data_IF_420539026335
#
_entry.id   IF_420539026335
#
_cell.length_a   1.000
_cell.length_b   1.000
_cell.length_c   1.000
_cell.angle_alpha   90.00
_cell.angle_beta   90.00
_cell.angle_gamma   90.00
#
_symmetry.space_group_name_H-M   'P 1'
#
loop_
_entity.id
_entity.type
_entity.pdbx_description
1 polymer ?
#
# COMPACT_ATOMS: atom_id res chain seq x y z
N UNK A 1 -69.03 -0.56 -22.68
CA UNK A 1 -67.97 -1.54 -22.22
C UNK A 1 -66.62 -1.09 -22.23
N UNK A 2 -65.97 0.08 -21.08
CA UNK A 2 -64.22 0.51 -21.83
C UNK A 2 -63.57 -0.54 -21.14
N UNK A 3 -62.50 -1.26 -21.92
CA UNK A 3 -61.71 -1.79 -21.57
C UNK A 3 -60.60 -0.83 -21.38
N UNK A 4 -59.80 -1.33 -19.87
CA UNK A 4 -58.85 -0.57 -19.76
C UNK A 4 -57.96 -1.65 -19.81
N UNK A 5 -56.53 -1.26 -20.67
CA UNK A 5 -55.53 -1.77 -21.06
C UNK A 5 -54.13 -1.30 -19.88
N UNK A 6 -53.85 -2.15 -18.54
CA UNK A 6 -53.46 -2.01 -18.17
C UNK A 6 -51.80 -2.80 -18.80
N UNK A 7 -50.99 -1.33 -18.78
CA UNK A 7 -49.60 -1.49 -19.45
C UNK A 7 -48.60 -2.34 -18.08
N UNK A 8 -48.63 -2.97 -17.85
CA UNK A 8 -47.33 -3.19 -16.39
C UNK A 8 -45.55 -3.01 -17.15
N UNK A 9 -46.10 -1.76 -16.65
CA UNK A 9 -44.60 -0.97 -16.98
C UNK A 9 -43.18 -1.95 -15.85
N UNK A 10 -42.55 -3.06 -16.70
CA UNK A 10 -41.58 -3.67 -16.17
C UNK A 10 -39.80 -2.50 -15.97
N UNK A 11 -39.65 -2.49 -14.92
CA UNK A 11 -39.01 -2.17 -14.24
C UNK A 11 -37.39 -2.69 -14.07
N UNK A 12 -36.87 -2.28 -15.15
CA UNK A 12 -35.55 -2.87 -15.54
C UNK A 12 -34.87 -2.83 -14.34
N UNK A 13 -34.44 -3.60 -13.27
CA UNK A 13 -33.34 -3.13 -12.29
C UNK A 13 -32.15 -3.05 -12.87
N UNK A 14 -31.35 -1.79 -12.69
CA UNK A 14 -30.33 -1.37 -12.84
C UNK A 14 -29.38 -1.73 -11.95
N UNK A 15 -28.35 -3.26 -12.06
CA UNK A 15 -27.47 -3.70 -11.71
C UNK A 15 -26.60 -2.58 -11.37
N UNK A 16 -26.47 -2.16 -10.18
CA UNK A 16 -25.29 -1.19 -9.65
C UNK A 16 -24.32 -2.45 -9.34
N UNK A 17 -23.03 -2.41 -9.85
CA UNK A 17 -21.91 -2.34 -9.53
C UNK A 17 -21.15 -1.93 -9.18
N UNK A 18 -21.54 -2.03 -7.79
CA UNK A 18 -21.14 -0.73 -6.57
C UNK A 18 -20.44 -1.99 -6.23
N UNK A 19 -19.40 -1.59 -5.51
CA UNK A 19 -17.89 -2.34 -5.15
C UNK A 19 -16.80 -3.01 -5.27
N UNK A 20 -16.24 -3.09 -5.88
CA UNK A 20 -14.40 -3.54 -5.98
C UNK A 20 -13.38 -3.19 -6.20
N UNK A 21 -13.48 -1.34 -6.07
CA UNK A 21 -12.59 -0.61 -7.16
C UNK A 21 -11.88 0.07 -5.73
N UNK A 22 -11.26 -0.11 -5.21
CA UNK A 22 -11.21 1.22 -3.58
C UNK A 22 -9.32 1.05 -3.47
N UNK A 23 -9.25 0.34 -2.20
CA UNK A 23 -7.79 0.14 -1.77
C UNK A 23 -6.79 0.56 -2.60
N UNK A 24 -6.26 0.45 -3.44
CA UNK A 24 -5.73 0.53 -4.48
C UNK A 24 -5.57 2.19 -5.74
N UNK A 25 -7.09 2.61 -5.63
CA UNK A 25 -7.43 3.44 -6.54
C UNK A 25 -6.81 5.15 -6.25
N UNK A 26 -5.95 5.23 -5.72
CA UNK A 26 -5.23 6.42 -5.14
C UNK A 26 -4.18 7.30 -6.03
N UNK A 27 -3.74 7.71 -5.59
CA UNK A 27 -2.72 9.08 -6.79
C UNK A 27 -2.05 9.41 -5.79
N UNK A 28 -0.47 8.60 -6.06
CA UNK A 28 0.58 9.38 -5.40
C UNK A 28 1.60 10.21 -6.59
N UNK A 29 2.93 10.80 -6.16
CA UNK A 29 3.54 11.48 -6.51
C UNK A 29 4.93 10.65 -6.63
N UNK A 30 6.14 10.46 -7.30
CA UNK A 30 6.71 9.46 -6.76
C UNK A 30 7.97 10.56 -6.08
N UNK A 31 8.84 9.82 -4.88
CA UNK A 31 9.44 10.57 -4.32
C UNK A 31 10.93 11.20 -4.71
N UNK A 32 10.50 13.07 -4.00
CA UNK A 32 11.73 13.67 -5.34
C UNK A 32 11.18 13.39 -6.52
N UNK A 33 10.40 13.29 -6.81
CA UNK A 33 10.27 13.36 -8.62
C UNK A 33 8.76 14.13 -8.49
N UNK A 34 8.11 14.40 -10.15
CA UNK A 34 7.17 15.44 -10.75
C UNK A 34 5.56 14.02 -10.88
N UNK A 35 6.37 12.53 -11.70
CA UNK A 35 5.82 11.74 -11.77
C UNK A 35 4.74 11.38 -11.01
N UNK A 36 3.00 11.46 -11.22
CA UNK A 36 2.04 11.17 -10.37
C UNK A 36 1.73 9.60 -10.58
N UNK A 37 1.34 8.51 -10.07
CA UNK A 37 1.31 7.31 -10.37
C UNK A 37 -0.14 7.14 -9.77
N UNK A 38 -1.11 6.33 -10.41
CA UNK A 38 -2.27 5.69 -9.66
C UNK A 38 -1.93 4.21 -9.45
N UNK A 39 -2.05 4.04 -8.27
CA UNK A 39 -1.58 2.36 -7.73
C UNK A 39 -2.68 1.07 -8.12
N UNK A 40 -3.48 1.72 -8.67
CA UNK A 40 -4.36 0.51 -9.11
C UNK A 40 -3.93 0.14 -10.92
N UNK A 41 -3.49 1.18 -11.35
CA UNK A 41 -3.55 1.37 -12.57
C UNK A 41 -1.73 0.60 -12.96
N UNK A 42 -1.45 1.06 -12.23
CA UNK A 42 0.33 0.81 -12.05
C UNK A 42 0.45 -1.09 -11.12
N UNK A 43 -0.05 -0.85 -10.35
CA UNK A 43 0.47 -2.53 -9.61
C UNK A 43 -1.00 -3.03 -9.78
N UNK A 44 -2.13 -3.36 -10.10
CA UNK A 44 -2.96 -4.38 -10.47
C UNK A 44 -2.48 -5.35 -10.82
N UNK A 45 -3.25 -6.65 -10.41
CA UNK A 45 -2.60 -8.23 -10.38
C UNK A 45 -1.12 -8.67 -9.85
N UNK A 46 -0.35 -7.25 -8.84
CA UNK A 46 0.61 -7.35 -8.58
C UNK A 46 0.36 -7.95 -6.79
N UNK A 47 1.15 -8.64 -6.14
CA UNK A 47 1.08 -8.93 -4.63
C UNK A 47 1.60 -7.34 -3.60
N UNK A 48 1.11 -6.76 -3.39
CA UNK A 48 1.51 -5.25 -2.89
C UNK A 48 2.17 -5.56 -1.57
N UNK A 49 3.56 -5.11 -0.83
CA UNK A 49 3.91 -4.84 0.21
C UNK A 49 4.06 -3.34 0.74
N UNK A 50 2.72 -2.86 1.49
CA UNK A 50 2.48 -1.53 1.31
C UNK A 50 3.60 -1.13 3.00
N UNK A 51 4.75 -0.36 2.85
CA UNK A 51 5.27 0.07 4.32
C UNK A 51 5.81 1.77 4.32
N UNK A 52 4.88 1.90 5.71
CA UNK A 52 5.45 3.14 6.37
C UNK A 52 6.53 3.01 6.67
N UNK A 53 7.92 4.30 6.16
CA UNK A 53 9.43 4.25 6.65
C UNK A 53 9.78 5.52 6.87
N UNK A 54 10.39 5.52 7.53
CA UNK A 54 11.62 6.24 8.33
C UNK A 54 13.16 6.34 8.26
N UNK A 55 14.22 7.56 8.35
CA UNK A 55 15.44 7.18 7.92
C UNK A 55 15.98 7.09 9.30
N UNK A 56 15.65 7.85 10.27
CA UNK A 56 16.42 8.09 11.77
C UNK A 56 15.46 7.24 13.05
N UNK A 57 15.40 5.83 12.28
CA UNK A 57 14.15 5.17 13.30
C UNK A 57 15.20 3.71 13.99
N UNK A 58 14.98 3.10 14.86
CA UNK A 58 15.81 2.13 15.29
C UNK A 58 15.28 1.23 14.24
N UNK A 59 14.27 0.75 13.34
CA UNK A 59 13.88 0.16 12.76
C UNK A 59 14.51 0.26 11.18
N UNK A 60 15.44 1.65 10.79
CA UNK A 60 15.69 1.76 9.58
C UNK A 60 16.45 0.56 9.22
N UNK A 61 17.44 -0.11 9.45
CA UNK A 61 18.18 -1.14 9.05
C UNK A 61 16.67 -2.56 8.68
N UNK A 62 15.84 -2.28 8.65
CA UNK A 62 14.66 -3.40 7.73
C UNK A 62 14.53 -2.84 6.23
N UNK A 63 14.89 -1.41 5.80
CA UNK A 63 15.70 -0.79 4.23
C UNK A 63 15.52 -2.40 3.72
N UNK A 64 17.23 -3.12 4.05
CA UNK A 64 17.97 -4.20 3.22
C UNK A 64 17.24 -5.28 2.87
N UNK A 65 15.92 -5.83 4.35
CA UNK A 65 15.27 -6.83 4.38
C UNK A 65 14.04 -6.92 3.19
N UNK A 66 13.86 -5.14 3.37
CA UNK A 66 12.49 -4.97 2.36
C UNK A 66 13.42 -5.22 0.77
N UNK A 67 13.89 -4.70 0.59
CA UNK A 67 15.19 -4.37 -0.69
C UNK A 67 15.34 -6.11 -1.19
N UNK A 68 15.77 -6.97 -0.71
CA UNK A 68 16.22 -8.21 -0.43
C UNK A 68 14.68 -9.30 -1.15
N UNK A 69 14.02 -8.56 -0.68
CA UNK A 69 12.49 -9.46 -0.70
C UNK A 69 11.72 -8.94 -2.23
N UNK A 70 12.02 -7.55 -2.21
CA UNK A 70 11.86 -7.26 -3.49
C UNK A 70 12.82 -7.63 -5.02
N UNK A 71 14.21 -7.87 -4.39
CA UNK A 71 14.29 -8.22 -5.70
C UNK A 71 14.07 -9.67 -5.83
N UNK A 72 14.32 -10.69 -5.03
CA UNK A 72 13.59 -11.87 -5.13
C UNK A 72 12.30 -12.27 -5.60
N UNK A 73 11.48 -11.75 -5.04
CA UNK A 73 9.85 -12.00 -5.56
C UNK A 73 9.43 -10.84 -6.26
N UNK A 74 10.20 -9.84 -7.50
CA UNK A 74 9.49 -8.85 -7.93
C UNK A 74 9.27 -9.63 -9.70
N UNK A 75 9.98 -10.28 -9.96
CA UNK A 75 9.78 -11.43 -10.58
C UNK A 75 8.55 -12.29 -11.00
N UNK A 76 7.94 -12.48 -9.88
CA UNK A 76 7.11 -13.64 -9.40
C UNK A 76 5.79 -12.30 -9.27
N UNK A 77 5.98 -11.34 -9.05
CA UNK A 77 4.66 -9.99 -9.25
C UNK A 77 4.30 -9.35 -7.69
N UNK A 78 5.37 -9.37 -6.41
CA UNK A 78 5.80 -8.88 -5.60
C UNK A 78 6.23 -7.07 -6.26
N UNK A 79 5.57 -6.53 -5.67
CA UNK A 79 6.00 -4.85 -5.36
C UNK A 79 6.03 -4.45 -4.19
N UNK A 80 7.31 -4.02 -3.52
CA UNK A 80 6.84 -3.45 -2.16
C UNK A 80 6.86 -1.86 -2.24
N UNK A 81 5.84 -0.98 -1.56
CA UNK A 81 5.84 0.12 -1.68
C UNK A 81 6.17 1.21 -0.58
N UNK A 82 7.50 2.23 -1.09
CA UNK A 82 7.42 2.68 0.43
C UNK A 82 7.00 3.93 0.33
N UNK A 83 6.51 4.22 1.79
CA UNK A 83 5.65 5.67 1.99
C UNK A 83 6.50 6.24 3.07
N UNK A 84 7.74 7.43 2.78
CA UNK A 84 8.01 7.93 4.01
C UNK A 84 7.13 8.87 5.24
N UNK A 85 7.68 8.58 6.17
CA UNK A 85 6.40 9.55 7.15
C UNK A 85 6.91 9.89 8.47
N UNK A 86 6.70 11.21 8.97
CA UNK A 86 6.90 11.96 9.86
C UNK A 86 6.51 11.82 10.83
N UNK A 87 5.56 11.17 11.08
CA UNK A 87 4.69 11.18 11.96
C UNK A 87 5.17 11.15 13.24
N UNK A 88 5.99 9.95 13.38
CA UNK A 88 6.51 8.98 14.51
C UNK A 88 7.51 9.48 14.81
N UNK A 89 7.55 10.31 15.66
CA UNK A 89 8.78 11.01 16.73
C UNK A 89 9.63 11.86 15.93
N UNK A 90 9.47 12.34 14.51
CA UNK A 90 10.42 13.44 13.78
C UNK A 90 10.82 12.41 13.40
N UNK A 91 11.11 11.21 12.99
CA UNK A 91 12.23 10.28 12.81
C UNK A 91 12.27 10.58 10.61
N UNK A 92 12.11 11.04 10.17
CA UNK A 92 11.94 11.35 9.01
C UNK A 92 11.78 12.89 8.31
N UNK A 93 12.35 13.97 8.98
CA UNK A 93 13.03 15.20 8.72
C UNK A 93 12.99 15.75 7.97
N UNK A 94 14.10 14.93 6.84
CA UNK A 94 14.46 15.66 5.68
C UNK A 94 13.38 15.62 4.30
N UNK A 95 14.17 16.17 3.37
CA UNK A 95 13.23 16.59 2.54
C UNK A 95 13.31 15.16 1.85
N UNK A 96 12.53 14.96 0.60
CA UNK A 96 12.33 14.01 -0.18
C UNK A 96 13.41 13.58 -0.91
N UNK A 97 14.15 14.77 -1.35
CA UNK A 97 15.80 14.35 -2.24
C UNK A 97 16.81 13.67 -0.95
N UNK A 98 16.96 14.21 0.03
CA UNK A 98 17.55 13.88 0.77
C UNK A 98 17.43 12.07 1.48
N UNK A 99 15.73 12.30 1.83
CA UNK A 99 15.33 10.79 1.27
C UNK A 99 15.50 9.73 0.60
N UNK A 100 15.74 10.04 -0.69
CA UNK A 100 16.01 9.31 -1.66
C UNK A 100 17.11 9.07 -1.53
N UNK A 101 18.07 9.83 -1.91
CA UNK A 101 19.01 9.96 -1.61
C UNK A 101 20.14 9.15 -0.22
N UNK A 102 19.09 8.92 0.48
CA UNK A 102 19.63 7.82 1.92
C UNK A 102 19.33 6.46 1.54
N UNK A 103 17.74 6.56 0.43
CA UNK A 103 17.56 5.37 0.84
C UNK A 103 18.63 4.55 -0.24
N UNK A 104 18.92 5.13 -1.17
CA UNK A 104 19.46 4.78 -2.77
C UNK A 104 21.36 4.29 -1.68
N UNK A 105 21.48 5.93 -1.78
CA UNK A 105 22.61 5.15 -1.34
C UNK A 105 23.54 4.48 0.16
N UNK A 106 22.53 4.51 0.72
CA UNK A 106 22.90 3.38 2.38
C UNK A 106 22.41 2.41 2.59
N UNK A 107 21.27 1.88 1.56
CA UNK A 107 20.44 0.83 1.54
C UNK A 107 20.05 0.04 -0.09
N UNK A 108 20.36 0.64 -1.14
CA UNK A 108 20.44 -0.09 -2.43
C UNK A 108 18.95 0.20 -2.80
N UNK A 109 18.23 0.73 -2.02
CA UNK A 109 16.75 0.66 -2.25
C UNK A 109 16.56 1.09 -4.10
N UNK A 110 15.79 -0.08 -4.74
CA UNK A 110 15.42 -0.13 -5.90
C UNK A 110 13.53 -0.12 -6.13
N UNK A 111 12.74 -0.82 -4.70
CA UNK A 111 11.54 -0.62 -4.97
C UNK A 111 10.71 0.71 -5.21
N UNK A 112 9.96 1.03 -5.51
CA UNK A 112 8.99 2.46 -5.75
C UNK A 112 8.10 2.85 -4.41
N UNK A 113 9.35 4.02 -4.58
CA UNK A 113 8.80 4.76 -3.32
C UNK A 113 8.19 6.30 -3.40
N UNK A 114 7.23 6.75 -2.87
CA UNK A 114 6.27 7.74 -2.53
C UNK A 114 6.88 8.85 -1.90
N UNK A 115 5.80 10.23 -2.50
CA UNK A 115 6.39 11.62 -1.50
C UNK A 115 5.85 11.28 -0.30
N UNK A 116 6.28 12.42 0.99
CA UNK A 116 6.01 11.93 2.15
C UNK A 116 4.65 12.19 2.64
N UNK A 117 4.46 11.22 3.30
CA UNK A 117 2.70 10.81 3.34
C UNK A 117 2.30 10.31 5.06
N UNK A 118 1.34 11.57 5.52
CA UNK A 118 0.87 11.27 6.88
C UNK A 118 -0.04 9.86 6.89
N UNK A 119 0.58 8.80 8.04
CA UNK A 119 -0.17 7.66 7.73
C UNK A 119 -0.20 7.64 9.29
N UNK A 120 -0.59 8.30 10.39
CA UNK A 120 -0.99 8.23 11.72
C UNK A 120 -2.31 8.88 11.99
N UNK A 121 -3.00 8.01 12.87
CA UNK A 121 -4.85 8.14 12.61
C UNK A 121 -5.40 9.93 12.50
N UNK A 122 -5.07 10.48 13.62
CA UNK A 122 -5.34 11.57 13.30
C UNK A 122 -5.25 12.45 11.81
N UNK A 123 -4.47 12.52 10.73
CA UNK A 123 -4.07 13.10 9.47
C UNK A 123 -3.78 12.04 8.93
N UNK A 124 -3.70 10.68 9.16
CA UNK A 124 -3.62 10.31 7.50
C UNK A 124 -4.10 10.09 6.16
N UNK A 125 -3.18 10.22 5.14
CA UNK A 125 -4.14 10.26 3.77
C UNK A 125 -4.93 9.06 3.82
N UNK A 126 -6.16 9.48 3.16
CA UNK A 126 -7.01 8.50 2.49
C UNK A 126 -6.57 6.76 2.30
N UNK A 127 -5.67 6.56 1.65
CA UNK A 127 -5.36 5.27 1.11
C UNK A 127 -5.09 4.75 2.95
N UNK A 128 -4.48 5.41 3.91
CA UNK A 128 -4.00 4.63 4.93
C UNK A 128 -5.48 4.56 5.64
N UNK A 129 -6.33 5.53 5.73
CA UNK A 129 -7.32 5.04 6.21
C UNK A 129 -8.59 4.30 6.01
N UNK A 130 -8.33 3.90 4.51
CA UNK A 130 -8.91 2.69 4.13
C UNK A 130 -7.80 1.15 4.60
N UNK A 131 -6.58 1.45 4.31
CA UNK A 131 -5.63 0.49 5.29
C UNK A 131 -6.16 -0.37 6.30
N UNK A 132 -6.30 1.08 7.36
CA UNK A 132 -6.27 0.62 8.78
C UNK A 132 -7.72 0.58 9.15
N UNK A 133 -8.79 0.75 7.99
CA UNK A 133 -10.13 0.08 8.29
C UNK A 133 -10.05 -0.87 7.63
N UNK A 134 -9.41 -1.62 7.18
CA UNK A 134 -9.03 -3.20 6.59
C UNK A 134 -9.18 -4.03 7.49
N UNK A 135 -7.63 -3.25 7.87
CA UNK A 135 -6.74 -3.80 9.32
C UNK A 135 -7.28 -3.73 10.49
N UNK A 136 -8.42 -3.07 11.00
CA UNK A 136 -8.34 -2.74 12.34
C UNK A 136 -7.63 -2.02 12.77
N UNK A 137 -6.02 -1.06 12.19
CA UNK A 137 -5.50 -0.87 12.95
C UNK A 137 -4.98 0.11 12.08
N UNK A 138 -4.36 1.32 12.53
CA UNK A 138 -3.29 2.42 12.04
C UNK A 138 -1.92 1.93 12.06
N UNK A 139 -1.02 2.46 11.48
CA UNK A 139 0.44 2.19 11.51
C UNK A 139 0.34 2.52 13.37
N UNK A 140 1.00 2.26 14.03
CA UNK A 140 1.41 2.29 15.12
C UNK A 140 3.13 2.92 15.46
N UNK A 141 3.68 2.60 14.51
CA UNK A 141 5.47 3.41 14.99
C UNK A 141 5.69 2.63 13.43
N UNK A 142 7.04 3.47 12.67
CA UNK A 142 7.65 3.08 11.51
C UNK A 142 8.00 2.09 11.34
N UNK A 143 7.79 1.38 9.69
CA UNK A 143 7.76 0.06 9.01
C UNK A 143 6.39 -0.59 9.80
N UNK A 144 5.26 -0.76 9.75
CA UNK A 144 4.47 -1.11 9.76
C UNK A 144 4.31 -1.68 8.04
N UNK A 145 3.64 -2.65 7.73
CA UNK A 145 3.37 -3.16 6.68
C UNK A 145 2.11 -3.89 6.52
N UNK A 146 1.41 -3.48 5.19
CA UNK A 146 0.32 -4.18 4.78
C UNK A 146 0.16 -4.91 3.81
N UNK A 147 0.09 -6.23 3.85
CA UNK A 147 0.15 -7.34 2.31
C UNK A 147 -1.83 -6.73 2.05
N UNK A 148 -1.36 -6.93 0.48
CA UNK A 148 -2.22 -7.04 -0.56
C UNK A 148 -2.07 -7.69 -1.47
N UNK A 149 -3.60 -8.16 -1.96
CA UNK A 149 -3.79 -9.60 -3.12
C UNK A 149 -3.32 -8.92 -4.58
N UNK A 150 -3.84 -9.77 -5.33
CA UNK A 150 -3.76 -9.34 -6.95
C UNK A 150 -5.19 -8.76 -6.76
N UNK A 151 -6.28 -9.32 -6.29
CA UNK A 151 -7.19 -8.84 -6.69
C UNK A 151 -7.26 -7.45 -5.96
N UNK A 152 -6.31 -6.63 -5.08
CA UNK A 152 -6.36 -4.98 -5.04
C UNK A 152 -7.06 -5.32 -3.17
N UNK A 153 -7.28 -6.73 -2.45
CA UNK A 153 -7.87 -6.50 -1.03
C UNK A 153 -6.65 -6.88 0.02
N UNK A 154 -6.82 -6.32 1.23
CA UNK A 154 -5.57 -6.52 2.32
C UNK A 154 -6.08 -8.14 2.66
N UNK A 155 -4.70 -8.53 2.30
CA UNK A 155 -4.71 -9.86 3.26
C UNK A 155 -4.07 -9.76 4.59
N UNK A 156 -3.40 -9.17 5.09
CA UNK A 156 -3.08 -8.96 6.25
C UNK A 156 -2.47 -7.38 6.43
N UNK A 157 -2.03 -7.45 7.66
CA UNK A 157 -1.02 -6.44 8.49
C UNK A 157 0.12 -6.75 8.87
N UNK A 158 1.28 -6.40 9.36
CA UNK A 158 2.30 -7.08 10.34
C UNK A 158 2.90 -5.68 10.94
N UNK A 159 3.29 -6.22 12.51
CA UNK A 159 3.99 -5.07 13.06
C UNK A 159 5.18 -4.65 12.68
N UNK A 160 5.62 -3.11 13.10
CA UNK A 160 7.14 -2.76 13.04
C UNK A 160 8.05 -3.54 13.37
N UNK A 161 7.59 -4.72 14.46
CA UNK A 161 8.22 -5.52 14.90
C UNK A 161 8.88 -7.05 14.11
N UNK A 162 7.74 -7.02 13.13
CA UNK A 162 8.33 -7.91 12.23
C UNK A 162 9.26 -7.70 11.11
N UNK A 163 10.03 -8.26 11.08
CA UNK A 163 11.39 -8.19 10.10
C UNK A 163 10.91 -8.80 9.14
N UNK A 164 11.25 -7.99 7.52
CA UNK A 164 10.73 -8.17 6.61
C UNK A 164 11.16 -10.10 6.10
N UNK A 165 11.93 -10.29 6.27
CA UNK A 165 12.30 -11.39 5.96
C UNK A 165 12.03 -12.63 6.96
N UNK A 166 10.92 -12.28 8.27
CA UNK A 166 10.45 -13.14 9.09
C UNK A 166 9.59 -14.36 8.36
N UNK A 167 9.79 -15.31 8.79
CA UNK A 167 9.21 -16.31 8.58
C UNK A 167 7.28 -16.35 7.67
N UNK A 168 6.47 -15.44 8.42
CA UNK A 168 5.71 -14.90 8.67
C UNK A 168 4.94 -14.48 7.75
N UNK A 169 6.22 -13.33 7.29
CA UNK A 169 6.10 -12.24 6.18
C UNK A 169 6.44 -13.35 4.43
N UNK A 170 7.39 -14.16 4.43
CA UNK A 170 7.99 -15.02 3.47
C UNK A 170 6.41 -15.80 3.02
N UNK A 171 6.00 -16.66 4.14
CA UNK A 171 4.82 -17.40 4.07
C UNK A 171 3.75 -16.75 3.29
N UNK A 172 3.28 -15.35 3.72
CA UNK A 172 1.94 -14.42 3.55
C UNK A 172 2.48 -14.18 1.81
N UNK A 173 3.54 -14.26 2.01
CA UNK A 173 3.98 -13.59 0.90
C UNK A 173 3.72 -14.63 -0.72
N UNK A 174 4.46 -15.63 -0.59
CA UNK A 174 4.26 -16.94 -1.35
C UNK A 174 2.93 -17.46 -1.40
N UNK A 175 1.90 -17.40 -0.19
CA UNK A 175 0.77 -17.79 -0.59
C UNK A 175 0.00 -16.81 -1.42
N UNK A 176 0.50 -15.41 -0.81
CA UNK A 176 -0.29 -14.47 -1.54
C UNK A 176 -0.12 -14.59 -3.62
N UNK A 177 1.40 -15.02 -3.87
CA UNK A 177 1.88 -14.78 -5.49
C UNK A 177 1.34 -16.04 -5.71
N UNK A 178 0.61 -17.37 -5.18
CA UNK A 178 0.43 -18.45 -5.81
C UNK A 178 -1.45 -18.39 -6.18
N UNK A 179 -1.90 -17.40 -5.64
CA UNK A 179 -3.36 -16.99 -6.20
C UNK A 179 -3.29 -16.72 -7.51
#
# INVERSE_FOLDING_TARGET
MRTVVIIAAALIGTSTVAGEKVLLDQEFRTLAGKEVVNLAEKYRGNVVLVVNTASKCGNTKQYAGLEKLYKEYRADGLVVLGFPSNDFMGQEPGTEEEIQKFCRLTYGVQFPMFEKTSVKEDNAHPFFHQLAASAGTYPQWNFHKYLIGRDGELITGFSPRTRPYDDKIIAAIRLALKS
#
